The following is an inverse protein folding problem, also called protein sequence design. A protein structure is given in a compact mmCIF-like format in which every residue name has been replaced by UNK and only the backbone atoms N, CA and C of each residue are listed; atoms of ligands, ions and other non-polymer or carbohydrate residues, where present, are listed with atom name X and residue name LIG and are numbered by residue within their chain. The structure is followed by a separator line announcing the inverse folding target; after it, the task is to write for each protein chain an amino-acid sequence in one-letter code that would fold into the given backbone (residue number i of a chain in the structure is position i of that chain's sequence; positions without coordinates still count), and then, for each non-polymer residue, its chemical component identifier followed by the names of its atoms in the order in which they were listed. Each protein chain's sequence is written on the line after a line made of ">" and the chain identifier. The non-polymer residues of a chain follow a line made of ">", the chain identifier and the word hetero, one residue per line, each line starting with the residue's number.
data_IF_102141684824
#
_entry.id   IF_102141684824
#
_cell.length_a   1.000
_cell.length_b   1.000
_cell.length_c   1.000
_cell.angle_alpha   90.00
_cell.angle_beta   90.00
_cell.angle_gamma   90.00
#
_symmetry.space_group_name_H-M   'P 1'
#
loop_
_entity.id
_entity.type
_entity.pdbx_description
1 polymer ?
#
# COMPACT_ATOMS: atom_id res chain seq x y z
N UNK A 1 -4.60 -52.85 -36.72
CA UNK A 1 -5.47 -52.46 -35.44
C UNK A 1 -4.64 -51.73 -34.37
N UNK A 2 -3.39 -52.63 -33.87
CA UNK A 2 -3.04 -52.70 -32.55
C UNK A 2 -2.03 -51.08 -32.68
N UNK A 3 -1.62 -50.65 -34.37
CA UNK A 3 -0.89 -49.53 -34.29
C UNK A 3 -1.88 -48.00 -33.88
N UNK A 4 -3.28 -48.11 -34.35
CA UNK A 4 -4.03 -46.81 -34.30
C UNK A 4 -3.90 -46.61 -32.64
N UNK A 5 -4.41 -48.08 -31.94
CA UNK A 5 -4.39 -47.56 -30.63
C UNK A 5 -3.75 -47.37 -29.36
N UNK A 6 -2.13 -47.10 -30.27
CA UNK A 6 -1.27 -46.92 -29.15
C UNK A 6 -0.80 -45.19 -30.17
N UNK A 7 -1.23 -44.78 -31.09
CA UNK A 7 -1.13 -43.40 -31.41
C UNK A 7 -2.19 -42.33 -30.18
N UNK A 8 -3.41 -43.12 -30.40
CA UNK A 8 -4.29 -42.58 -29.47
C UNK A 8 -4.33 -42.51 -28.22
N UNK A 9 -3.53 -43.44 -27.36
CA UNK A 9 -3.18 -43.26 -25.94
C UNK A 9 -2.16 -41.99 -26.20
N UNK A 10 -1.07 -42.09 -26.46
CA UNK A 10 0.07 -40.77 -26.86
C UNK A 10 -0.95 -39.37 -27.13
N UNK A 11 -1.79 -39.63 -27.80
CA UNK A 11 -2.67 -38.28 -27.94
C UNK A 11 -3.18 -37.78 -26.76
N UNK A 12 -3.59 -39.07 -25.95
CA UNK A 12 -4.50 -38.84 -24.61
C UNK A 12 -3.65 -38.76 -23.81
N UNK A 13 -2.30 -39.04 -23.84
CA UNK A 13 -1.13 -38.24 -22.75
C UNK A 13 -0.74 -37.25 -22.61
N UNK A 14 -0.53 -36.89 -24.50
CA UNK A 14 -0.27 -35.14 -24.41
C UNK A 14 -1.29 -33.74 -24.31
N UNK A 15 -2.52 -34.71 -24.09
CA UNK A 15 -3.62 -33.97 -23.66
C UNK A 15 -4.13 -33.66 -22.72
N UNK A 16 -3.60 -34.04 -21.31
CA UNK A 16 -2.91 -33.76 -20.36
C UNK A 16 -2.61 -32.30 -20.40
N UNK A 17 -3.23 -31.32 -20.64
CA UNK A 17 -3.32 -30.06 -20.21
C UNK A 17 -2.52 -29.84 -19.30
N UNK A 18 -1.60 -29.56 -19.06
CA UNK A 18 -0.90 -28.84 -18.36
C UNK A 18 -1.66 -27.24 -17.71
N UNK A 19 -2.92 -27.87 -16.32
CA UNK A 19 -3.17 -27.02 -16.04
C UNK A 19 -2.24 -26.34 -15.08
N UNK A 20 -2.04 -24.98 -15.55
CA UNK A 20 -1.44 -24.31 -14.70
C UNK A 20 -1.93 -23.91 -13.69
N UNK A 21 -1.56 -24.44 -12.33
CA UNK A 21 -1.28 -23.84 -11.15
C UNK A 21 -1.61 -22.31 -11.06
N UNK A 22 -2.20 -21.75 -11.12
CA UNK A 22 -2.43 -20.14 -11.28
C UNK A 22 -1.59 -20.03 -9.80
N UNK A 23 -0.55 -19.42 -9.59
CA UNK A 23 0.42 -19.67 -8.68
C UNK A 23 -0.16 -18.51 -7.70
N UNK A 24 -1.06 -18.93 -6.38
CA UNK A 24 -1.39 -18.18 -5.65
C UNK A 24 -0.62 -17.05 -4.49
N UNK A 25 -0.55 -15.64 -5.49
CA UNK A 25 0.30 -14.82 -5.01
C UNK A 25 -0.01 -14.56 -3.57
N UNK A 26 1.19 -14.25 -2.46
CA UNK A 26 0.72 -14.20 -1.11
C UNK A 26 0.06 -12.64 -1.03
N UNK A 27 -0.81 -12.00 -0.28
CA UNK A 27 -1.63 -10.29 0.07
C UNK A 27 -0.66 -10.06 1.14
N UNK A 28 -0.35 -8.78 1.38
CA UNK A 28 0.04 -7.72 2.19
C UNK A 28 -1.28 -7.01 2.53
N UNK A 29 -1.39 -6.59 3.71
CA UNK A 29 -2.50 -5.77 4.39
C UNK A 29 -1.44 -4.49 4.89
N UNK A 30 -2.15 -3.53 4.60
CA UNK A 30 -1.19 -2.15 5.04
C UNK A 30 -2.54 -1.40 6.10
N UNK A 31 -2.63 -1.44 6.83
CA UNK A 31 -3.53 -0.53 7.50
C UNK A 31 -3.49 1.20 7.76
N UNK A 32 -4.55 1.68 8.31
CA UNK A 32 -4.45 3.47 8.56
C UNK A 32 -3.74 4.14 9.43
N UNK A 33 -4.21 5.25 9.72
CA UNK A 33 -3.80 6.14 10.46
C UNK A 33 -4.96 5.32 12.03
N UNK A 34 -3.70 5.58 12.74
CA UNK A 34 -4.25 5.54 14.83
C UNK A 34 -4.37 3.41 14.56
N UNK A 35 -4.65 3.01 13.58
CA UNK A 35 -4.23 1.38 13.56
C UNK A 35 -2.99 0.88 13.22
N UNK A 36 -3.02 -0.30 14.07
CA UNK A 36 -1.56 -1.22 13.55
C UNK A 36 -1.67 -2.80 12.74
N UNK A 37 -0.87 -3.37 12.32
CA UNK A 37 -0.77 -4.46 11.90
C UNK A 37 -1.42 -5.57 12.73
N UNK A 38 -0.98 -5.59 13.95
CA UNK A 38 -1.85 -6.23 14.90
C UNK A 38 -3.50 -5.99 15.64
N UNK A 39 -3.98 -5.19 14.68
CA UNK A 39 -5.05 -4.48 15.19
C UNK A 39 -6.40 -5.83 14.80
N UNK A 40 -7.12 -5.83 15.24
CA UNK A 40 -8.05 -6.86 15.29
C UNK A 40 -9.18 -6.69 13.90
N UNK A 41 -9.06 -5.84 13.67
CA UNK A 41 -10.06 -5.00 12.22
C UNK A 41 -9.26 -6.14 11.08
N UNK A 42 -7.85 -5.82 11.07
CA UNK A 42 -6.76 -5.99 10.18
C UNK A 42 -7.12 -7.61 10.42
N UNK A 43 -6.68 -8.34 11.53
CA UNK A 43 -6.41 -9.49 11.82
C UNK A 43 -7.96 -10.40 11.46
N UNK A 44 -8.77 -9.72 11.80
CA UNK A 44 -9.99 -10.26 10.60
C UNK A 44 -10.17 -10.19 9.40
N UNK A 45 -9.78 -9.04 8.77
CA UNK A 45 -9.83 -9.23 7.38
C UNK A 45 -8.29 -10.23 7.09
N UNK A 46 -7.20 -10.53 7.30
CA UNK A 46 -6.91 -11.42 7.01
C UNK A 46 -7.34 -13.00 7.30
N UNK A 47 -7.55 -13.06 8.31
CA UNK A 47 -8.53 -14.36 8.59
C UNK A 47 -9.30 -15.24 7.54
N UNK A 48 -10.31 -13.55 7.52
CA UNK A 48 -10.88 -14.17 5.97
C UNK A 48 -10.63 -14.22 4.76
N UNK A 49 -9.50 -13.48 4.40
CA UNK A 49 -8.86 -14.00 3.28
C UNK A 49 -8.24 -15.51 2.99
N UNK A 50 -7.82 -15.95 4.37
CA UNK A 50 -6.91 -17.00 4.30
C UNK A 50 -8.32 -18.31 4.71
N UNK A 51 -9.44 -18.09 4.96
CA UNK A 51 -10.57 -18.89 4.82
C UNK A 51 -10.95 -19.10 3.21
N UNK A 52 -10.99 -17.80 2.51
CA UNK A 52 -11.88 -17.44 1.74
C UNK A 52 -10.66 -18.36 0.47
N UNK A 53 -9.14 -18.46 0.44
CA UNK A 53 -8.20 -18.58 -0.60
C UNK A 53 -7.32 -19.61 0.60
N UNK A 54 -7.89 -20.86 0.68
CA UNK A 54 -6.81 -21.95 1.64
C UNK A 54 -5.07 -21.64 0.94
N UNK A 55 -4.47 -22.00 1.94
CA UNK A 55 -3.08 -21.64 1.09
C UNK A 55 -2.38 -20.79 1.12
N UNK A 56 -2.86 -19.49 1.03
CA UNK A 56 -2.63 -18.08 0.82
C UNK A 56 -1.70 -17.90 1.99
N UNK A 57 -0.65 -16.87 1.67
CA UNK A 57 0.38 -16.40 2.72
C UNK A 57 -0.68 -14.79 3.28
N UNK A 58 -0.80 -14.40 4.02
CA UNK A 58 -1.77 -13.17 4.21
C UNK A 58 -0.27 -12.59 5.64
N UNK A 59 0.41 -11.12 4.97
CA UNK A 59 1.11 -10.33 6.00
C UNK A 59 0.45 -9.06 6.16
N UNK A 60 0.12 -8.85 7.58
CA UNK A 60 -0.24 -7.67 8.38
C UNK A 60 1.23 -6.93 8.34
N UNK A 61 1.10 -5.38 7.40
CA UNK A 61 2.27 -4.91 7.67
C UNK A 61 2.43 -4.25 9.13
N UNK A 62 3.41 -4.23 9.80
CA UNK A 62 4.42 -3.33 10.76
C UNK A 62 5.26 -2.53 10.81
N UNK A 63 5.22 -1.45 10.69
CA UNK A 63 6.33 -0.82 10.66
C UNK A 63 7.64 -0.54 11.96
N UNK A 64 6.61 -1.12 13.27
CA UNK A 64 7.58 -1.46 14.32
C UNK A 64 7.20 -2.59 15.15
N UNK A 65 8.41 -3.34 16.00
CA UNK A 65 8.13 -4.66 16.86
C UNK A 65 6.78 -3.80 18.12
N UNK A 66 7.01 -2.83 18.07
CA UNK A 66 6.55 -2.03 19.21
C UNK A 66 4.80 -1.31 18.70
N UNK A 67 3.56 -1.90 19.63
CA UNK A 67 2.22 -1.46 19.36
C UNK A 67 2.02 -0.07 19.31
N UNK A 68 2.83 0.51 20.15
CA UNK A 68 2.61 1.81 20.38
C UNK A 68 3.25 2.84 19.30
N UNK A 69 4.95 2.41 18.86
CA UNK A 69 5.34 2.80 17.74
C UNK A 69 4.67 2.63 16.27
N UNK A 70 4.39 1.29 15.78
CA UNK A 70 3.29 0.80 15.15
C UNK A 70 2.70 2.10 14.97
N UNK A 71 1.97 2.49 16.01
CA UNK A 71 0.65 3.70 15.64
C UNK A 71 1.02 4.65 15.58
N UNK A 72 2.07 5.26 16.19
CA UNK A 72 2.82 6.86 15.84
C UNK A 72 3.37 6.53 14.77
N UNK A 73 4.06 6.22 14.24
CA UNK A 73 4.47 6.00 12.80
C UNK A 73 3.06 6.34 11.82
N UNK A 74 2.53 5.86 11.90
CA UNK A 74 1.32 6.30 11.36
C UNK A 74 0.45 8.04 11.05
N UNK A 75 1.19 8.51 12.37
CA UNK A 75 1.36 10.23 12.89
C UNK A 75 2.53 10.66 11.97
N UNK A 76 3.82 10.28 12.29
CA UNK A 76 4.56 11.10 12.51
C UNK A 76 6.26 10.70 11.78
N UNK A 77 5.81 9.18 10.82
CA UNK A 77 6.94 8.39 10.17
C UNK A 77 6.97 8.88 9.21
N UNK A 78 8.12 9.67 8.37
CA UNK A 78 7.67 10.04 7.22
C UNK A 78 7.45 8.88 5.80
N UNK A 79 6.48 9.65 4.61
CA UNK A 79 5.93 8.24 3.93
C UNK A 79 6.79 8.01 3.18
N UNK A 80 7.48 8.09 2.83
CA UNK A 80 8.73 7.58 2.11
C UNK A 80 9.89 6.62 2.43
N UNK A 81 9.91 6.76 4.12
CA UNK A 81 10.61 6.11 4.93
C UNK A 81 9.77 4.98 5.08
N UNK A 82 8.42 4.69 5.93
CA UNK A 82 7.71 3.83 5.54
C UNK A 82 7.81 2.73 4.34
N UNK A 83 7.78 3.74 2.99
CA UNK A 83 8.11 2.98 1.69
C UNK A 83 9.14 1.82 1.99
N UNK A 84 9.95 2.80 2.04
CA UNK A 84 11.58 2.08 1.99
C UNK A 84 11.33 1.01 3.23
N UNK A 85 10.80 1.31 4.15
CA UNK A 85 11.22 0.30 5.67
C UNK A 85 10.29 -0.93 4.80
N UNK A 86 9.03 -0.75 4.58
CA UNK A 86 8.03 -1.76 4.17
C UNK A 86 8.84 -2.51 2.83
N UNK A 87 9.02 -1.61 1.89
CA UNK A 87 9.96 -2.36 0.63
C UNK A 87 11.11 -3.10 0.89
N UNK A 88 11.66 -3.03 2.19
CA UNK A 88 12.81 -3.88 2.68
C UNK A 88 12.32 -5.78 3.26
N UNK A 89 10.99 -5.24 4.15
CA UNK A 89 10.26 -5.96 4.52
C UNK A 89 9.95 -7.34 3.55
N UNK A 90 8.89 -6.75 2.48
CA UNK A 90 8.79 -7.30 1.65
C UNK A 90 9.93 -8.03 0.69
N UNK A 91 11.08 -7.36 -0.17
CA UNK A 91 12.32 -8.02 -0.61
C UNK A 91 12.69 -9.06 0.61
N UNK A 92 13.09 -9.42 1.60
CA UNK A 92 13.35 -9.62 2.36
C UNK A 92 12.66 -11.59 2.76
N UNK A 93 11.14 -11.63 2.40
CA UNK A 93 10.49 -12.31 2.90
C UNK A 93 10.16 -13.37 1.64
N UNK A 94 11.26 -14.56 1.50
CA UNK A 94 11.08 -15.78 0.57
C UNK A 94 9.36 -15.59 -0.18
N UNK A 95 8.43 -15.26 0.84
CA UNK A 95 6.91 -15.70 0.42
C UNK A 95 6.53 -14.98 -0.70
N UNK A 96 6.90 -13.73 -0.81
CA UNK A 96 6.91 -12.82 -2.34
C UNK A 96 7.75 -12.87 -3.31
N UNK A 97 8.49 -13.69 -2.96
CA UNK A 97 9.55 -13.78 -4.26
C UNK A 97 9.28 -14.04 -5.76
N UNK A 98 7.56 -14.31 -5.84
CA UNK A 98 7.29 -14.70 -7.14
C UNK A 98 6.02 -13.25 -7.55
N UNK A 99 5.66 -12.58 -6.73
CA UNK A 99 4.87 -11.33 -6.61
C UNK A 99 4.16 -11.23 -5.55
N UNK A 100 2.93 -10.32 -5.24
CA UNK A 100 2.30 -10.33 -4.51
C UNK A 100 0.69 -9.45 -4.98
N UNK A 101 -0.20 -9.82 -3.91
CA UNK A 101 -1.28 -8.69 -4.11
C UNK A 101 -1.42 -7.64 -2.32
N UNK A 102 -2.12 -6.58 -2.86
CA UNK A 102 -1.62 -5.71 -1.87
C UNK A 102 -3.01 -5.03 -1.34
N UNK A 103 -3.36 -5.04 0.09
CA UNK A 103 -4.91 -4.05 0.13
C UNK A 103 -4.00 -2.83 1.25
N UNK A 104 -4.34 -1.64 1.10
CA UNK A 104 -4.75 -1.32 2.15
C UNK A 104 -5.86 -0.25 2.55
N UNK A 105 -5.81 -0.02 3.66
CA UNK A 105 -7.35 0.54 4.46
C UNK A 105 -6.53 2.03 4.79
N UNK A 106 -7.35 3.37 3.87
CA UNK A 106 -7.24 4.66 4.75
C UNK A 106 -6.17 5.62 4.12
N UNK A 107 -5.38 5.83 5.10
CA UNK A 107 -4.12 6.39 4.12
C UNK A 107 -3.21 5.02 3.55
N UNK A 108 -3.56 3.75 4.21
CA UNK A 108 -3.00 2.77 3.68
C UNK A 108 -3.03 2.23 2.48
N UNK A 109 -4.40 2.86 1.81
CA UNK A 109 -4.90 2.01 0.12
C UNK A 109 -3.58 3.24 -0.41
N UNK A 110 -3.79 4.73 0.08
CA UNK A 110 -2.21 5.21 -1.15
C UNK A 110 -1.03 4.87 -1.00
N UNK A 111 -0.75 4.25 0.12
CA UNK A 111 0.65 3.35 0.55
C UNK A 111 0.84 2.75 -0.36
N UNK A 112 0.17 1.64 -0.34
CA UNK A 112 -0.07 0.48 -1.21
C UNK A 112 0.19 1.32 -2.79
N UNK A 113 -0.17 1.66 -3.22
CA UNK A 113 0.14 2.55 -4.49
C UNK A 113 1.41 3.13 -4.70
N UNK A 114 1.64 3.89 -3.99
CA UNK A 114 3.23 4.78 -3.91
C UNK A 114 4.11 3.49 -3.77
N UNK A 115 4.00 2.77 -3.05
CA UNK A 115 4.79 1.22 -2.78
C UNK A 115 4.73 0.20 -4.02
N UNK A 116 3.98 0.55 -5.09
CA UNK A 116 3.90 -0.02 -6.62
C UNK A 116 4.74 0.98 -7.12
N UNK A 117 4.97 2.48 -6.87
CA UNK A 117 5.70 3.17 -7.92
C UNK A 117 7.10 2.90 -7.88
N UNK A 118 7.27 2.73 -6.26
CA UNK A 118 8.58 3.27 -5.86
C UNK A 118 9.41 1.72 -5.88
N UNK A 119 8.54 0.32 -5.29
CA UNK A 119 9.52 -0.72 -5.20
C UNK A 119 8.99 -1.28 -6.38
N UNK A 120 10.22 -2.08 -6.36
CA UNK A 120 10.61 -3.01 -7.77
C UNK A 120 9.53 -4.47 -6.75
N UNK A 121 8.99 -5.17 -7.69
CA UNK A 121 8.09 -6.51 -7.72
C UNK A 121 8.47 -7.49 -8.96
N UNK A 122 8.47 -8.52 -9.08
CA UNK A 122 8.85 -9.58 -9.52
C UNK A 122 7.08 -9.85 -10.51
N UNK A 123 5.62 -9.22 -9.48
CA UNK A 123 4.77 -9.16 -10.35
C UNK A 123 4.18 -8.72 -8.88
N UNK A 124 3.28 -8.11 -9.38
CA UNK A 124 1.94 -6.88 -9.19
C UNK A 124 0.59 -7.39 -9.65
N UNK A 125 0.04 -8.33 -8.38
CA UNK A 125 -1.41 -8.77 -8.50
C UNK A 125 -2.32 -7.34 -8.57
N UNK A 126 -3.43 -7.71 -8.43
CA UNK A 126 -4.44 -6.71 -7.47
C UNK A 126 -3.85 -5.85 -6.43
N UNK A 127 -4.35 -4.42 -6.33
CA UNK A 127 -3.87 -3.46 -5.24
C UNK A 127 -4.77 -3.10 -5.19
N UNK A 128 -5.49 -3.60 -3.98
CA UNK A 128 -6.90 -2.40 -3.09
C UNK A 128 -6.74 -1.83 -2.25
N UNK A 129 -7.67 -0.57 -2.46
CA UNK A 129 -7.56 0.60 -1.77
C UNK A 129 -8.95 0.76 -1.00
N UNK A 130 -8.96 0.53 0.15
CA UNK A 130 -10.24 0.60 0.58
C UNK A 130 -10.24 2.23 1.47
N UNK A 131 -10.98 3.13 0.61
CA UNK A 131 -11.13 4.16 1.41
C UNK A 131 -9.77 5.31 1.44
N UNK A 132 -8.93 5.10 0.70
CA UNK A 132 -7.21 5.71 0.04
C UNK A 132 -7.15 7.09 0.00
N UNK A 133 -6.98 8.05 0.02
CA UNK A 133 -7.39 9.12 0.05
C UNK A 133 -5.69 9.75 -1.41
N UNK A 134 -6.24 8.99 -2.63
CA UNK A 134 -5.38 8.85 -3.67
C UNK A 134 -4.75 10.55 -4.26
N UNK A 135 -5.82 11.23 -3.87
CA UNK A 135 -5.79 12.75 -4.49
C UNK A 135 -5.47 13.53 -3.07
N UNK A 136 -5.06 12.94 -2.11
CA UNK A 136 -5.06 13.77 -0.56
C UNK A 136 -6.28 14.44 -0.06
N UNK A 137 -5.87 14.99 1.00
CA UNK A 137 -7.19 15.60 1.98
C UNK A 137 -7.17 17.23 2.16
N UNK A 138 -8.24 17.81 2.03
CA UNK A 138 -8.06 19.33 2.35
C UNK A 138 -9.34 19.05 3.46
N UNK A 139 -8.79 18.59 4.76
CA UNK A 139 -10.10 18.82 5.78
C UNK A 139 -9.02 17.83 7.10
N UNK A 140 -9.17 18.77 8.34
CA UNK A 140 -8.84 17.98 9.51
C UNK A 140 -9.61 16.71 9.88
N UNK A 141 -9.45 15.91 10.00
CA UNK A 141 -9.99 15.14 10.60
C UNK A 141 -10.66 15.05 11.99
N UNK A 142 -11.91 14.92 12.21
CA UNK A 142 -12.08 15.45 13.45
C UNK A 142 -11.34 13.95 14.76
N UNK A 143 -10.49 14.51 15.36
CA UNK A 143 -10.34 13.12 16.72
C UNK A 143 -11.25 12.99 17.64
N UNK A 144 -11.39 11.81 17.88
CA UNK A 144 -12.43 11.18 18.02
C UNK A 144 -11.61 10.65 19.42
N UNK A 145 -12.51 10.49 20.85
CA UNK A 145 -12.15 9.75 21.89
C UNK A 145 -12.14 8.12 21.77
N UNK A 146 -10.53 8.15 21.44
CA UNK A 146 -10.00 6.35 21.44
C UNK A 146 -8.84 6.66 21.57
N UNK A 147 -7.98 5.30 22.15
CA UNK A 147 -7.00 5.43 22.94
C UNK A 147 -5.50 6.13 22.49
N UNK A 148 -5.79 6.54 21.21
CA UNK A 148 -4.57 7.43 20.35
C UNK A 148 -4.82 8.88 20.74
N UNK A 149 -5.96 9.07 21.24
CA UNK A 149 -6.23 11.13 20.82
C UNK A 149 -4.91 11.98 20.90
N UNK A 150 -4.54 11.89 21.98
CA UNK A 150 -3.00 12.66 21.97
C UNK A 150 -1.88 12.52 21.00
N UNK A 151 -1.48 11.42 20.35
CA UNK A 151 -1.32 11.63 18.34
C UNK A 151 -1.91 12.42 17.52
N UNK A 152 -3.42 12.27 17.07
CA UNK A 152 -4.53 12.74 16.30
C UNK A 152 -4.09 14.63 16.74
N UNK A 153 -4.51 14.85 18.38
CA UNK A 153 -4.50 16.23 18.31
C UNK A 153 -3.22 17.00 18.46
N UNK A 154 -1.88 16.32 18.41
CA UNK A 154 -0.63 16.56 18.06
C UNK A 154 -0.36 17.05 16.46
N UNK A 155 -1.01 16.33 15.78
CA UNK A 155 -0.91 16.11 14.39
C UNK A 155 -2.32 17.12 13.64
N UNK A 156 -2.69 17.47 14.23
CA UNK A 156 -4.16 18.56 14.16
C UNK A 156 -3.42 19.79 14.47
N UNK A 157 -2.83 19.99 15.58
CA UNK A 157 -1.99 21.10 16.05
C UNK A 157 -1.22 21.84 14.48
N UNK A 158 0.25 20.67 14.79
CA UNK A 158 0.86 21.09 13.93
C UNK A 158 0.49 21.04 12.63
N UNK A 159 -0.86 20.62 11.99
CA UNK A 159 -1.31 21.02 10.41
C UNK A 159 -1.62 22.58 10.52
N UNK A 160 -2.47 22.75 11.54
CA UNK A 160 -3.23 23.98 11.83
C UNK A 160 -1.86 24.97 11.74
N UNK A 161 -0.68 24.86 12.51
CA UNK A 161 0.37 25.76 12.36
C UNK A 161 0.85 26.19 10.70
N UNK A 162 0.83 24.99 9.61
CA UNK A 162 1.05 25.18 8.48
C UNK A 162 1.63 24.09 7.50
N UNK A 163 0.31 23.06 7.01
CA UNK A 163 0.77 21.57 6.68
C UNK A 163 2.05 21.84 5.44
N UNK A 164 2.70 22.77 4.72
CA UNK A 164 3.76 22.83 3.52
C UNK A 164 4.86 23.78 4.05
N UNK A 165 5.02 24.16 5.75
CA UNK A 165 6.03 24.27 6.25
C UNK A 165 7.58 22.82 6.36
N UNK A 166 8.63 22.85 6.02
CA UNK A 166 9.16 22.01 5.79
C UNK A 166 9.16 21.01 7.14
N UNK A 167 9.16 21.53 8.26
CA UNK A 167 9.26 20.62 9.55
C UNK A 167 8.10 19.83 9.71
N UNK A 168 7.05 20.63 8.98
CA UNK A 168 5.65 20.10 9.46
C UNK A 168 5.51 18.79 7.76
N UNK A 169 6.26 18.63 6.69
CA UNK A 169 6.40 18.12 5.71
C UNK A 169 7.05 17.11 5.91
N UNK A 170 8.13 16.75 6.93
CA UNK A 170 9.12 16.10 7.37
C UNK A 170 8.70 15.52 8.75
N UNK A 171 7.66 15.44 9.19
CA UNK A 171 7.44 14.92 10.62
C UNK A 171 5.90 14.99 10.61
N UNK A 172 5.02 15.02 9.92
CA UNK A 172 3.99 14.71 9.89
C UNK A 172 3.53 14.05 8.28
N UNK A 173 2.65 12.77 9.03
CA UNK A 173 2.56 11.64 7.84
C UNK A 173 1.02 12.61 7.03
N UNK A 174 0.03 13.21 7.52
CA UNK A 174 -0.93 14.04 7.05
C UNK A 174 -0.51 14.61 6.74
N UNK A 175 0.57 15.51 6.27
CA UNK A 175 0.73 17.13 5.52
C UNK A 175 1.56 16.67 4.71
N UNK A 176 1.74 14.98 4.46
CA UNK A 176 2.73 14.52 3.25
C UNK A 176 1.36 14.58 2.15
N UNK A 177 0.36 14.00 2.25
CA UNK A 177 -0.70 14.06 1.19
C UNK A 177 -1.95 15.39 1.50
N UNK A 178 -1.75 16.04 2.39
CA UNK A 178 -2.57 17.12 2.21
C UNK A 178 -2.45 17.87 1.17
N UNK A 179 -3.54 18.20 0.46
CA UNK A 179 -4.29 18.60 -1.00
C UNK A 179 -4.91 20.33 -0.82
N UNK A 180 -4.56 21.48 -0.40
CA UNK A 180 -5.02 22.44 -0.82
C UNK A 180 -5.03 22.86 -2.21
N UNK A 181 -6.80 22.83 -2.18
CA UNK A 181 -7.19 23.31 -4.25
C UNK A 181 -7.16 24.65 -4.43
N UNK A 182 -7.19 25.48 -2.94
CA UNK A 182 -7.05 26.93 -3.02
C UNK A 182 -5.92 27.53 -3.62
N UNK A 183 -4.60 26.75 -3.36
CA UNK A 183 -3.38 26.89 -3.65
C UNK A 183 -2.21 26.00 -4.10
N UNK A 184 -2.61 25.67 -5.20
CA UNK A 184 -2.13 24.35 -6.18
C UNK A 184 -0.69 24.73 -6.34
N UNK A 185 -0.16 25.36 -6.34
CA UNK A 185 1.20 26.14 -6.75
C UNK A 185 1.91 25.68 -5.88
N UNK A 186 1.59 26.09 -4.41
CA UNK A 186 2.11 25.59 -2.99
C UNK A 186 2.30 24.31 -2.80
N UNK A 187 0.97 23.20 -3.15
CA UNK A 187 0.74 22.07 -3.34
C UNK A 187 2.11 21.47 -3.59
N UNK A 188 1.81 21.95 -5.04
CA UNK A 188 3.23 21.25 -6.29
C UNK A 188 4.22 21.38 -5.68
N UNK A 189 4.51 22.69 -5.27
CA UNK A 189 5.60 23.03 -4.76
C UNK A 189 6.72 22.08 -3.53
N UNK A 190 5.64 22.32 -2.86
CA UNK A 190 6.11 22.10 -1.57
C UNK A 190 5.63 20.36 -0.60
N UNK A 191 4.74 19.93 -1.06
CA UNK A 191 4.38 18.48 -0.84
C UNK A 191 5.72 17.46 -1.15
N UNK A 192 5.58 17.02 -0.07
CA UNK A 192 7.29 16.20 0.13
C UNK A 192 6.97 14.62 -0.83
N UNK A 193 6.10 14.19 -1.13
CA UNK A 193 5.29 13.36 -0.94
C UNK A 193 4.23 13.18 -2.01
N UNK A 194 2.99 13.67 -1.87
CA UNK A 194 1.46 13.96 -2.58
C UNK A 194 2.11 13.92 -4.06
N UNK A 195 2.58 15.28 -4.40
CA UNK A 195 3.07 15.88 -5.38
C UNK A 195 3.81 14.82 -6.46
N UNK A 196 4.60 13.97 -5.87
CA UNK A 196 5.52 13.73 -6.56
C UNK A 196 4.91 12.23 -6.83
N UNK A 197 3.92 11.73 -5.87
CA UNK A 197 3.39 10.29 -6.58
C UNK A 197 2.46 10.32 -7.83
N UNK A 198 1.60 11.76 -7.57
CA UNK A 198 1.09 12.05 -8.45
C UNK A 198 1.79 12.90 -9.83
N UNK A 199 2.89 12.85 -10.18
CA UNK A 199 3.65 13.67 -11.27
C UNK A 199 3.65 14.96 -11.57
N UNK A 200 2.93 15.58 -10.06
CA UNK A 200 2.28 16.95 -10.35
C UNK A 200 3.62 18.03 -11.24
N UNK A 201 4.54 17.48 -10.69
CA UNK A 201 5.77 18.53 -11.31
C UNK A 201 6.87 18.34 -12.78
N UNK A 202 6.19 16.91 -13.49
CA UNK A 202 6.38 16.49 -14.68
C UNK A 202 6.22 16.99 -15.78
N UNK A 203 7.57 17.74 -16.81
CA UNK A 203 6.82 17.84 -17.85
C UNK A 203 6.63 16.39 -18.66
N UNK A 204 5.57 16.89 -19.63
CA UNK A 204 5.06 15.61 -20.33
C UNK A 204 6.26 14.62 -21.50
N UNK A 205 7.76 15.19 -21.17
CA UNK A 205 8.53 14.06 -21.65
C UNK A 205 9.04 12.96 -21.21
N UNK A 206 8.52 12.31 -19.76
CA UNK A 206 9.23 11.74 -19.13
C UNK A 206 8.12 10.42 -18.57
N UNK A 207 7.37 10.23 -19.70
CA UNK A 207 6.17 9.12 -19.44
C UNK A 207 6.70 8.05 -20.42
N UNK A 208 8.06 7.06 -19.84
CA UNK A 208 7.95 5.74 -20.04
C UNK A 208 7.91 5.02 -18.80
N UNK A 209 7.19 5.60 -17.69
CA UNK A 209 6.12 4.64 -16.86
C UNK A 209 4.95 4.27 -17.42
N UNK A 210 4.67 2.97 -16.66
CA UNK A 210 3.17 2.57 -17.46
C UNK A 210 2.22 3.49 -15.67
N UNK A 211 1.81 4.55 -16.02
CA UNK A 211 1.17 4.97 -15.10
C UNK A 211 0.19 4.27 -14.44
N UNK A 212 0.19 3.54 -13.58
CA UNK A 212 -1.30 3.29 -13.43
C UNK A 212 -2.08 4.28 -12.61
N UNK A 213 -3.29 4.63 -13.03
CA UNK A 213 -3.97 5.75 -12.40
C UNK A 213 -4.80 4.60 -11.56
N UNK A 214 -4.46 4.77 -10.65
CA UNK A 214 -5.62 4.39 -9.57
C UNK A 214 -6.61 5.63 -9.52
N UNK A 215 -7.65 5.31 -9.83
CA UNK A 215 -9.57 5.83 -9.53
C UNK A 215 -9.46 5.64 -8.19
#
# INVERSE_FOLDING_TARGET
>A
MFVHYILLAWILLVSHSSCRLTEKLPVIIWHGMGDRGTGMGILRLAKAIENEVPGTYVKCITTSNSIIEDIEDTYFMPINDQLDYVCRIIQGDGNFSNGLHMIGISQGGLFVRALVQKCSFRKVGAVISIGGPQQGVFGLPKCFIDGFIHFCLLMNELLSYGAYTEFVQSHVVQAQYWHDPLKEDVYRKYSQFLADINQENVSIVALNYTSLIFI
#
